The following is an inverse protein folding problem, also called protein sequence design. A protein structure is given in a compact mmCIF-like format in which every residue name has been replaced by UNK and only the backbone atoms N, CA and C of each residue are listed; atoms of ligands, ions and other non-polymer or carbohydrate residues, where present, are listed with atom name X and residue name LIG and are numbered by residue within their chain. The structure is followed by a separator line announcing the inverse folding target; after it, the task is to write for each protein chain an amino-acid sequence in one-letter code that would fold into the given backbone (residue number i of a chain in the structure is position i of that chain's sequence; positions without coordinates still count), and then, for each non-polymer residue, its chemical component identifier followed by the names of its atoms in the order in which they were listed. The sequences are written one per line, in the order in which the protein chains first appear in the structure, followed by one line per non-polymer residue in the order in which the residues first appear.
data_IF_145057387772
#
_entry.id   IF_145057387772
#
_cell.length_a   1.000
_cell.length_b   1.000
_cell.length_c   1.000
_cell.angle_alpha   90.00
_cell.angle_beta   90.00
_cell.angle_gamma   90.00
#
_symmetry.space_group_name_H-M   'P 1'
#
loop_
_entity.id
_entity.type
_entity.pdbx_description
1 polymer ?
#
# COMPACT_ATOMS: atom_id res chain seq x y z
N UNK A 1 3.24 -12.80 -14.72
CA UNK A 1 3.19 -11.38 -14.77
C UNK A 1 2.63 -10.59 -14.18
N UNK A 2 2.91 -9.33 -13.77
CA UNK A 2 2.53 -8.34 -12.69
C UNK A 2 1.48 -7.81 -13.61
N UNK A 3 0.41 -7.45 -12.64
CA UNK A 3 -0.76 -6.78 -13.50
C UNK A 3 -1.73 -7.06 -14.35
N UNK A 4 -1.26 -8.02 -15.27
CA UNK A 4 -1.90 -8.50 -16.66
C UNK A 4 -2.43 -9.93 -16.18
N UNK A 5 -4.02 -10.29 -16.64
CA UNK A 5 -4.17 -11.91 -16.51
C UNK A 5 -5.20 -11.95 -17.95
N UNK A 6 -4.75 -12.94 -18.22
CA UNK A 6 -6.22 -13.57 -19.64
C UNK A 6 -7.59 -13.71 -19.16
N UNK A 7 -8.12 -13.45 -19.81
CA UNK A 7 -9.65 -13.51 -19.92
C UNK A 7 -10.00 -14.74 -20.94
N UNK A 8 -10.23 -15.73 -20.80
CA UNK A 8 -10.81 -16.64 -21.63
C UNK A 8 -12.38 -16.40 -21.92
N UNK A 9 -13.32 -16.08 -22.71
CA UNK A 9 -14.64 -15.86 -22.27
C UNK A 9 -15.24 -16.72 -23.28
N UNK A 10 -15.06 -18.04 -22.51
CA UNK A 10 -15.53 -18.97 -23.89
C UNK A 10 -17.38 -19.40 -24.26
N UNK A 11 -17.92 -18.42 -24.12
CA UNK A 11 -19.05 -17.98 -24.94
C UNK A 11 -19.44 -16.90 -25.98
N UNK A 12 -17.99 -16.28 -26.19
CA UNK A 12 -18.56 -15.00 -27.17
C UNK A 12 -17.19 -14.90 -28.02
N UNK A 13 -16.20 -15.87 -28.23
CA UNK A 13 -14.76 -15.34 -29.02
C UNK A 13 -14.55 -13.83 -28.34
N UNK A 14 -14.29 -13.56 -27.09
CA UNK A 14 -13.53 -11.96 -26.82
C UNK A 14 -12.81 -12.58 -25.34
N UNK A 15 -12.10 -13.17 -26.45
CA UNK A 15 -10.64 -13.59 -25.44
C UNK A 15 -9.97 -12.59 -25.32
N UNK A 16 -9.53 -11.75 -24.52
CA UNK A 16 -9.08 -10.46 -23.86
C UNK A 16 -7.81 -10.64 -22.61
N UNK A 17 -6.85 -9.50 -23.14
CA UNK A 17 -5.70 -9.51 -21.98
C UNK A 17 -6.50 -8.18 -20.57
N UNK A 18 -6.63 -8.11 -19.54
CA UNK A 18 -7.15 -7.62 -18.77
C UNK A 18 -5.27 -7.00 -18.13
N UNK A 19 -4.98 -5.65 -17.72
CA UNK A 19 -4.54 -5.00 -17.36
C UNK A 19 -5.14 -4.57 -15.65
N UNK A 20 -4.86 -5.10 -14.95
CA UNK A 20 -5.28 -4.44 -12.99
C UNK A 20 -3.91 -3.89 -12.23
N UNK A 21 -4.52 -2.93 -11.89
CA UNK A 21 -3.39 -2.84 -11.04
C UNK A 21 -3.86 -1.27 -10.04
N UNK A 22 -3.45 -1.28 -8.92
CA UNK A 22 -3.77 0.01 -7.77
C UNK A 22 -2.56 1.08 -7.72
N UNK A 23 -2.44 2.25 -7.68
CA UNK A 23 -1.70 2.87 -7.58
C UNK A 23 -1.84 4.30 -7.13
N UNK A 24 -1.50 5.24 -6.09
CA UNK A 24 -1.76 6.21 -5.59
C UNK A 24 -3.11 6.03 -4.70
N UNK A 25 -3.93 5.07 -4.53
CA UNK A 25 -5.50 4.56 -4.00
C UNK A 25 -6.58 4.83 -5.43
N UNK A 26 -5.63 4.66 -6.78
CA UNK A 26 -6.32 4.81 -7.76
C UNK A 26 -6.58 2.98 -8.28
N UNK A 27 -7.74 2.73 -8.74
CA UNK A 27 -7.61 1.03 -9.25
C UNK A 27 -7.71 1.41 -10.75
N UNK A 28 -6.62 1.11 -11.84
CA UNK A 28 -6.05 1.28 -12.68
C UNK A 28 -6.82 -0.03 -13.84
N UNK A 29 -7.53 -0.20 -14.73
CA UNK A 29 -7.74 -1.34 -15.35
C UNK A 29 -8.61 -1.25 -16.56
N UNK A 30 -8.25 -1.19 -17.99
CA UNK A 30 -8.25 -1.64 -19.10
C UNK A 30 -8.31 -3.10 -19.03
N UNK A 31 -8.86 -3.12 -20.41
CA UNK A 31 -8.78 -5.11 -21.36
C UNK A 31 -8.49 -4.32 -22.80
N UNK A 32 -8.26 -5.38 -23.24
CA UNK A 32 -7.68 -5.66 -24.79
C UNK A 32 -7.82 -6.97 -25.29
N UNK A 33 -8.76 -6.86 -26.26
CA UNK A 33 -9.27 -8.17 -26.77
C UNK A 33 -8.98 -8.66 -28.24
N UNK A 34 -8.62 -9.79 -28.65
CA UNK A 34 -7.83 -10.33 -29.44
C UNK A 34 -8.62 -9.85 -30.51
N UNK A 35 -9.54 -10.28 -30.60
CA UNK A 35 -10.83 -9.37 -32.26
C UNK A 35 -9.97 -8.17 -32.80
N UNK A 36 -9.80 -7.14 -31.26
CA UNK A 36 -9.19 -5.82 -32.16
C UNK A 36 -8.11 -5.93 -32.09
N UNK A 37 -6.97 -6.57 -31.57
CA UNK A 37 -5.59 -5.94 -31.64
C UNK A 37 -4.68 -6.58 -32.36
N UNK A 38 -5.97 -7.87 -33.19
CA UNK A 38 -5.24 -8.67 -33.91
C UNK A 38 -4.71 -9.92 -33.82
N UNK A 39 -5.27 -10.09 -32.89
CA UNK A 39 -4.74 -12.09 -32.04
C UNK A 39 -4.24 -11.70 -30.50
N UNK A 40 -3.98 -13.22 -30.10
CA UNK A 40 -3.92 -13.04 -28.53
C UNK A 40 -1.87 -12.23 -28.15
N UNK A 41 -1.31 -12.52 -29.18
CA UNK A 41 -0.14 -12.07 -29.23
C UNK A 41 0.08 -10.35 -29.33
N UNK A 42 -0.40 -9.66 -30.34
CA UNK A 42 -0.40 -8.37 -30.34
C UNK A 42 -1.46 -8.07 -29.02
N UNK A 43 -2.60 -8.37 -28.74
CA UNK A 43 -3.42 -7.71 -27.88
C UNK A 43 -2.45 -8.12 -26.34
N UNK A 44 -1.19 -8.92 -26.07
CA UNK A 44 -1.22 -9.28 -24.95
C UNK A 44 0.78 -8.31 -25.36
N UNK A 45 1.05 -7.46 -26.03
CA UNK A 45 2.08 -6.64 -26.65
C UNK A 45 1.47 -5.33 -25.95
N UNK A 46 0.38 -5.20 -26.31
CA UNK A 46 -0.64 -3.69 -25.98
C UNK A 46 -0.89 -3.52 -24.91
N UNK A 47 -1.21 -4.23 -24.06
CA UNK A 47 -1.32 -4.94 -22.73
C UNK A 47 -0.01 -4.76 -21.98
N UNK A 48 0.78 -5.08 -22.24
CA UNK A 48 2.24 -4.88 -21.87
C UNK A 48 2.82 -3.28 -21.67
N UNK A 49 2.57 -2.56 -23.25
CA UNK A 49 2.74 -1.43 -23.18
C UNK A 49 2.12 -0.75 -22.46
N UNK A 50 0.80 -0.15 -22.14
CA UNK A 50 -0.49 0.20 -21.83
C UNK A 50 0.31 -0.09 -20.37
N UNK A 51 0.58 -1.11 -19.61
CA UNK A 51 0.90 -1.34 -17.99
C UNK A 51 2.13 -0.47 -17.70
N UNK A 52 2.71 -0.46 -19.12
CA UNK A 52 4.42 0.30 -18.42
C UNK A 52 4.54 1.51 -18.92
N UNK A 53 3.76 2.22 -19.65
CA UNK A 53 3.73 3.64 -19.79
C UNK A 53 2.89 4.13 -18.42
N UNK A 54 1.69 3.49 -18.23
CA UNK A 54 1.16 3.73 -16.87
C UNK A 54 2.00 3.88 -15.75
N UNK A 55 2.87 2.81 -15.50
CA UNK A 55 3.88 2.26 -14.57
C UNK A 55 4.93 3.69 -14.15
N UNK A 56 5.20 4.68 -15.79
CA UNK A 56 6.21 5.45 -15.51
C UNK A 56 5.68 6.96 -14.97
N UNK A 57 4.32 6.82 -15.29
CA UNK A 57 3.58 8.06 -15.28
C UNK A 57 2.75 8.15 -13.89
N UNK A 58 2.50 6.94 -13.14
CA UNK A 58 2.05 6.78 -11.76
C UNK A 58 3.03 6.03 -11.50
N UNK A 59 4.09 6.87 -11.07
CA UNK A 59 5.15 5.96 -9.58
C UNK A 59 4.32 5.25 -8.79
N UNK A 60 5.17 4.34 -7.72
CA UNK A 60 4.44 3.91 -7.00
C UNK A 60 4.63 4.95 -5.74
N UNK A 61 4.06 4.99 -4.56
CA UNK A 61 4.40 5.90 -3.40
C UNK A 61 5.10 5.17 -2.72
N UNK A 62 5.80 6.31 -2.26
CA UNK A 62 6.70 5.83 -1.12
C UNK A 62 6.56 4.92 0.11
N UNK A 63 7.10 3.93 1.34
CA UNK A 63 6.33 3.45 2.36
C UNK A 63 5.99 4.59 3.10
N UNK A 64 6.80 5.56 3.16
CA UNK A 64 6.58 7.28 4.03
C UNK A 64 5.30 7.84 3.43
N UNK A 65 5.29 7.84 2.67
CA UNK A 65 3.67 8.46 1.88
C UNK A 65 2.76 7.84 2.40
N UNK A 66 2.97 6.12 2.02
CA UNK A 66 1.72 5.47 2.11
C UNK A 66 1.03 5.02 3.87
N UNK A 67 2.24 5.63 4.75
CA UNK A 67 1.84 6.01 6.40
C UNK A 67 1.75 6.59 6.76
N UNK A 68 1.43 8.38 5.65
CA UNK A 68 1.16 9.34 6.10
C UNK A 68 -0.34 9.72 5.00
N UNK A 69 -0.83 8.95 4.39
CA UNK A 69 -2.15 8.81 4.00
C UNK A 69 -3.11 8.40 5.03
N UNK A 70 -4.14 9.61 5.21
CA UNK A 70 -5.15 9.64 5.82
C UNK A 70 -6.04 8.63 5.16
N UNK A 71 -6.82 8.25 6.21
CA UNK A 71 -7.87 6.78 5.76
C UNK A 71 -9.13 7.18 6.23
N UNK A 72 -10.52 6.90 5.43
CA UNK A 72 -12.12 7.41 5.80
C UNK A 72 -12.03 7.23 7.29
N UNK A 73 -11.15 6.12 7.96
CA UNK A 73 -11.80 5.20 8.93
C UNK A 73 -10.64 5.91 10.30
N UNK A 74 -10.44 7.03 9.81
CA UNK A 74 -9.54 8.06 10.95
C UNK A 74 -10.69 8.06 12.69
N UNK A 75 -9.79 8.50 13.55
CA UNK A 75 -10.52 8.87 14.74
C UNK A 75 -10.26 10.39 14.33
N UNK A 76 -11.87 10.58 15.37
CA UNK A 76 -11.91 11.79 15.59
C UNK A 76 -11.13 12.71 16.28
N UNK A 77 -10.75 13.46 16.14
CA UNK A 77 -9.50 14.59 17.03
C UNK A 77 -8.49 14.43 17.16
N UNK A 78 -7.63 13.57 16.04
CA UNK A 78 -6.30 13.68 15.75
C UNK A 78 -5.92 13.84 13.83
N UNK A 79 -5.05 14.92 13.74
CA UNK A 79 -5.08 14.80 12.48
C UNK A 79 -4.25 13.87 11.66
N UNK A 80 -3.13 13.83 12.59
CA UNK A 80 -2.07 12.20 12.09
C UNK A 80 -2.43 10.81 12.07
N UNK A 81 -2.22 10.30 10.60
CA UNK A 81 -2.47 9.18 10.28
C UNK A 81 -1.93 8.15 11.26
N UNK A 82 -2.15 7.07 11.67
CA UNK A 82 -2.31 5.92 12.62
C UNK A 82 -1.98 6.08 14.12
N UNK A 83 -2.75 7.74 14.66
CA UNK A 83 -2.86 7.85 15.70
C UNK A 83 -4.59 7.75 15.99
N UNK A 84 -5.15 7.11 16.83
CA UNK A 84 -6.19 6.61 17.00
C UNK A 84 -6.68 6.88 18.62
N UNK A 85 -8.17 7.10 18.65
CA UNK A 85 -8.64 7.44 20.39
C UNK A 85 -9.22 6.41 20.46
N UNK A 86 -8.93 5.55 21.69
CA UNK A 86 -9.86 4.21 22.03
C UNK A 86 -10.57 4.32 23.35
N UNK A 87 -12.25 4.35 22.67
CA UNK A 87 -12.49 4.91 24.16
C UNK A 87 -12.76 3.86 25.25
N UNK A 88 -13.28 4.38 26.61
CA UNK A 88 -13.10 3.55 27.91
C UNK A 88 -14.32 2.48 27.50
N UNK A 89 -13.90 1.15 27.82
CA UNK A 89 -14.60 0.12 27.95
C UNK A 89 -14.95 -0.61 29.26
N UNK A 90 -15.61 -1.54 29.49
CA UNK A 90 -15.74 -2.30 30.79
C UNK A 90 -14.61 -2.88 31.20
N UNK A 91 -13.47 -2.55 30.51
CA UNK A 91 -12.34 -3.07 30.72
C UNK A 91 -11.22 -2.22 31.11
N UNK A 92 -11.68 -1.53 30.44
CA UNK A 92 -10.80 -0.10 30.78
C UNK A 92 -11.45 1.35 31.27
N UNK A 93 -11.50 1.33 32.65
CA UNK A 93 -11.90 3.05 33.36
C UNK A 93 -11.43 4.06 32.76
N UNK A 94 -10.38 4.33 31.56
CA UNK A 94 -10.50 5.60 30.84
C UNK A 94 -9.87 5.03 29.47
N UNK A 95 -10.58 5.95 28.86
CA UNK A 95 -10.33 6.15 26.95
C UNK A 95 -8.32 6.51 27.32
N UNK A 96 -7.53 6.12 25.90
CA UNK A 96 -6.51 5.94 25.67
C UNK A 96 -6.72 6.50 24.51
N UNK A 97 -5.52 7.15 24.22
CA UNK A 97 -4.67 7.59 22.66
C UNK A 97 -3.58 6.75 22.43
N UNK A 98 -3.54 5.98 21.32
CA UNK A 98 -2.73 5.13 20.59
C UNK A 98 -2.39 5.44 19.34
N UNK A 99 -1.13 5.32 19.66
CA UNK A 99 -0.14 5.71 17.94
C UNK A 99 0.83 4.35 17.71
N UNK A 100 1.15 4.49 16.28
CA UNK A 100 0.78 2.63 15.39
C UNK A 100 1.68 3.06 14.16
N UNK A 101 2.49 2.45 14.72
CA UNK A 101 3.23 2.50 13.27
C UNK A 101 3.31 0.63 12.44
N UNK A 102 3.43 0.22 11.12
CA UNK A 102 3.53 -0.97 10.74
C UNK A 102 5.17 -1.09 10.20
N UNK A 103 5.62 -1.83 10.56
CA UNK A 103 7.22 -1.86 10.29
C UNK A 103 7.16 -3.17 9.43
N UNK A 104 8.44 -2.58 8.37
CA UNK A 104 8.60 -3.80 7.21
C UNK A 104 9.01 -5.22 8.00
N UNK A 105 8.49 -6.00 7.69
CA UNK A 105 8.72 -7.38 7.96
C UNK A 105 9.70 -8.18 7.14
N UNK A 106 11.26 -8.18 7.59
CA UNK A 106 12.16 -9.03 6.78
C UNK A 106 11.53 -10.40 6.72
N UNK A 107 11.58 -10.36 5.33
CA UNK A 107 11.04 -11.83 4.11
C UNK A 107 11.94 -12.76 4.34
N UNK A 108 13.21 -12.38 5.24
CA UNK A 108 14.12 -13.48 5.41
C UNK A 108 13.63 -14.45 6.46
N UNK A 109 12.10 -14.34 6.99
CA UNK A 109 11.90 -15.17 8.26
C UNK A 109 10.90 -15.81 7.67
N UNK A 110 10.90 -17.18 7.10
CA UNK A 110 9.51 -17.77 6.87
C UNK A 110 8.74 -18.08 8.11
N UNK A 111 8.02 -16.95 8.13
CA UNK A 111 6.29 -17.17 9.46
C UNK A 111 5.96 -18.70 8.66
N UNK A 112 5.82 -19.62 9.35
CA UNK A 112 4.97 -20.60 9.17
C UNK A 112 3.48 -20.42 8.92
N UNK A 113 2.38 -20.43 7.86
CA UNK A 113 1.66 -19.98 7.86
C UNK A 113 0.70 -19.18 7.48
N UNK A 114 0.99 -18.60 5.78
CA UNK A 114 0.25 -18.09 4.86
C UNK A 114 0.20 -16.17 5.15
N UNK A 115 0.34 -16.03 6.61
CA UNK A 115 -0.31 -14.64 6.58
C UNK A 115 1.37 -14.27 7.66
N UNK A 116 1.76 -13.46 7.03
CA UNK A 116 2.98 -12.52 7.34
C UNK A 116 2.42 -11.39 8.13
N UNK A 117 2.88 -11.58 9.19
CA UNK A 117 3.08 -11.11 10.95
C UNK A 117 3.73 -10.03 10.74
N UNK A 118 2.95 -9.06 10.23
CA UNK A 118 3.10 -7.39 10.57
C UNK A 118 3.56 -6.82 11.82
N UNK A 119 4.87 -6.81 11.90
CA UNK A 119 5.58 -5.92 13.22
C UNK A 119 4.71 -5.16 12.99
N UNK A 120 4.09 -4.42 13.91
CA UNK A 120 3.67 -3.05 14.17
C UNK A 120 4.05 -2.66 15.95
N UNK A 121 4.44 -1.74 15.82
CA UNK A 121 4.85 -0.94 16.98
C UNK A 121 3.77 -0.10 17.24
N UNK A 122 3.32 0.04 18.55
CA UNK A 122 2.18 0.62 19.22
C UNK A 122 2.93 1.23 20.53
N UNK A 123 2.37 2.34 20.89
CA UNK A 123 2.03 3.50 22.51
C UNK A 123 0.98 3.59 22.32
N UNK A 124 0.35 3.79 24.06
CA UNK A 124 -0.87 3.92 24.33
C UNK A 124 -1.06 5.13 25.49
N UNK A 125 -1.36 5.61 25.53
CA UNK A 125 -1.29 7.29 26.03
C UNK A 125 -2.65 7.40 26.86
N UNK A 126 -2.53 6.86 28.43
CA UNK A 126 -4.31 7.10 28.78
C UNK A 126 -4.98 8.56 29.34
N UNK A 127 -5.67 8.49 29.29
CA UNK A 127 -6.15 10.05 28.98
C UNK A 127 -6.69 10.17 30.55
N UNK A 128 -6.66 9.25 31.66
CA UNK A 128 -7.15 9.45 33.22
C UNK A 128 -5.49 9.68 33.65
N UNK A 129 -4.27 9.72 32.87
CA UNK A 129 -2.68 10.14 33.66
C UNK A 129 -2.53 11.36 32.97
N UNK A 130 -2.75 11.84 31.83
CA UNK A 130 -2.63 13.04 31.10
C UNK A 130 -3.45 13.63 30.89
N UNK A 131 -5.07 13.69 31.09
CA UNK A 131 -5.59 14.34 30.79
C UNK A 131 -6.18 14.15 29.05
N UNK A 132 -7.01 14.46 28.16
CA UNK A 132 -7.22 13.94 26.86
C UNK A 132 -6.60 14.98 25.68
N UNK A 133 -6.25 16.02 25.82
CA UNK A 133 -5.43 16.66 24.63
C UNK A 133 -3.83 16.56 25.03
N UNK A 134 -3.38 16.24 26.24
CA UNK A 134 -1.78 16.02 26.54
C UNK A 134 -1.83 14.75 25.93
N UNK A 135 -2.71 13.57 26.36
CA UNK A 135 -2.35 12.29 25.90
C UNK A 135 -2.63 12.07 23.92
N UNK A 136 -3.19 13.28 24.03
CA UNK A 136 -3.43 12.84 22.42
C UNK A 136 -2.26 14.02 21.70
N UNK A 137 -1.63 14.37 22.32
CA UNK A 137 -0.37 15.50 21.78
C UNK A 137 0.55 14.89 21.97
N UNK A 138 1.18 13.66 22.98
CA UNK A 138 2.19 12.62 23.06
C UNK A 138 1.58 11.53 22.06
N UNK A 139 0.55 11.18 21.71
CA UNK A 139 0.23 10.33 20.81
C UNK A 139 0.86 10.49 19.26
N UNK A 140 1.11 11.89 18.96
CA UNK A 140 1.12 12.42 17.85
C UNK A 140 2.47 13.07 17.60
N UNK A 141 3.37 13.33 18.77
CA UNK A 141 4.52 13.65 18.46
C UNK A 141 5.37 12.01 18.66
N UNK A 142 4.80 10.84 19.45
CA UNK A 142 5.19 9.59 19.31
C UNK A 142 5.34 8.87 17.87
N UNK A 143 4.38 9.31 17.15
CA UNK A 143 4.04 8.77 15.97
C UNK A 143 4.98 9.53 14.81
N UNK A 144 5.30 10.51 15.18
CA UNK A 144 5.96 11.55 14.34
C UNK A 144 7.36 10.77 14.20
N UNK A 145 8.06 10.73 15.56
CA UNK A 145 9.04 10.29 16.04
C UNK A 145 9.52 8.64 15.62
N UNK A 146 8.09 8.01 15.86
CA UNK A 146 8.12 6.53 14.85
C UNK A 146 8.47 6.26 13.61
N UNK A 147 7.76 7.64 12.70
CA UNK A 147 7.95 7.53 11.39
C UNK A 147 9.17 7.68 10.86
N UNK A 148 10.11 8.78 11.83
CA UNK A 148 11.67 8.98 11.08
C UNK A 148 12.33 7.66 11.60
N UNK A 149 12.24 7.11 12.60
CA UNK A 149 13.06 5.85 13.19
C UNK A 149 12.86 4.88 12.01
N UNK A 150 11.75 4.89 10.89
CA UNK A 150 12.18 3.53 10.42
C UNK A 150 12.65 4.07 8.92
N UNK A 151 13.90 3.57 8.66
CA UNK A 151 14.62 3.42 7.38
C UNK A 151 14.14 3.50 6.36
N UNK A 152 13.38 2.49 6.15
CA UNK A 152 12.81 2.12 4.82
C UNK A 152 11.65 3.29 3.87
N UNK A 153 11.93 4.92 4.73
CA UNK A 153 10.93 5.43 4.26
C UNK A 153 10.43 5.61 3.09
N UNK A 154 11.77 6.00 1.44
CA UNK A 154 11.78 6.08 0.58
C UNK A 154 11.47 5.06 -0.31
N UNK A 155 11.79 3.93 0.02
CA UNK A 155 11.50 2.78 -0.90
C UNK A 155 10.11 2.69 -1.29
N UNK A 156 10.12 2.21 -2.30
CA UNK A 156 8.71 1.80 -3.31
C UNK A 156 7.79 1.17 -2.47
N UNK A 157 6.61 1.70 -2.03
CA UNK A 157 5.76 0.46 -1.11
C UNK A 157 5.08 -0.55 -1.92
N UNK A 158 5.98 -1.09 -2.67
CA UNK A 158 5.02 -2.48 -3.47
C UNK A 158 5.18 -3.54 -2.49
N UNK A 159 3.87 -4.69 -3.23
CA UNK A 159 4.23 -5.81 -1.93
C UNK A 159 4.34 -6.69 -3.26
N UNK A 160 4.18 -7.06 -4.63
CA UNK A 160 4.41 -8.14 -5.03
C UNK A 160 6.13 -8.03 -5.94
N UNK A 161 6.67 -9.39 -5.55
CA UNK A 161 7.65 -9.06 -6.06
C UNK A 161 8.43 -9.49 -7.63
N UNK A 162 7.06 -9.41 -8.26
CA UNK A 162 7.09 -8.81 -9.71
C UNK A 162 6.86 -7.69 -10.12
N UNK A 163 6.10 -7.02 -9.42
CA UNK A 163 5.88 -5.39 -9.00
C UNK A 163 7.31 -5.06 -8.87
N UNK A 164 8.05 -5.37 -7.95
CA UNK A 164 9.45 -4.61 -7.40
C UNK A 164 10.45 -4.93 -8.79
N UNK A 165 10.73 -6.26 -8.98
CA UNK A 165 11.52 -6.49 -10.50
C UNK A 165 11.09 -5.05 -11.60
N UNK A 166 9.90 -5.72 -12.10
CA UNK A 166 9.27 -4.98 -13.28
C UNK A 166 10.18 -3.31 -12.89
N UNK A 167 9.26 -2.80 -11.76
CA UNK A 167 9.49 -1.61 -11.38
C UNK A 167 11.38 -1.04 -11.24
N UNK A 168 12.06 -1.70 -10.74
CA UNK A 168 13.85 -1.87 -11.37
C UNK A 168 14.08 -2.53 -12.18
N UNK A 169 12.82 -2.86 -13.20
CA UNK A 169 13.90 -2.55 -14.82
C UNK A 169 13.13 -1.80 -15.31
N UNK A 170 12.25 -1.09 -15.17
CA UNK A 170 11.29 0.51 -15.71
C UNK A 170 12.26 1.28 -15.37
N UNK A 171 12.88 1.41 -14.39
CA UNK A 171 13.97 2.72 -14.16
C UNK A 171 15.57 2.56 -14.52
N UNK A 172 15.92 1.21 -14.32
CA UNK A 172 17.11 1.05 -15.47
C UNK A 172 17.10 1.09 -16.94
N UNK A 173 15.80 0.73 -17.61
CA UNK A 173 15.20 1.33 -19.00
C UNK A 173 15.41 2.87 -18.67
N UNK A 174 15.07 3.99 -17.94
CA UNK A 174 15.22 5.05 -17.90
C UNK A 174 16.69 5.86 -17.76
N UNK A 175 17.73 5.08 -17.69
CA UNK A 175 18.75 5.64 -17.36
C UNK A 175 20.04 5.32 -18.55
N UNK A 176 19.53 4.73 -19.41
CA UNK A 176 20.51 4.12 -20.14
C UNK A 176 20.41 4.78 -21.84
N UNK A 177 20.18 5.86 -21.92
CA UNK A 177 20.33 6.57 -22.79
C UNK A 177 21.41 7.43 -22.93
#
# INVERSE_FOLDING_TARGET
MYAISRLDVGRHKQDAWMVNMSRGGKSIHMTFSDSTYGGREQALEVAQAYRDAVLRVVPPLTNKDMRMLVRKNRSEGSEVPGVYYKESDERRQSGAWIARIELPVDEKKPTGGGKRRRKSLTRTFNVSKYGYDEARRMAEEERMRMLLAVENGEDPALRSPQAITLHQKLNRDDHGD
#
